data_IF_651510863650
#
_entry.id   IF_651510863650
#
_cell.length_a   1.000
_cell.length_b   1.000
_cell.length_c   1.000
_cell.angle_alpha   90.00
_cell.angle_beta   90.00
_cell.angle_gamma   90.00
#
_symmetry.space_group_name_H-M   'P 1'
#
loop_
_entity.id
_entity.type
_entity.pdbx_description
1 polymer ?
#
# COMPACT_ATOMS: atom_id res chain seq x y z
N UNK A 1 -70.90 8.07 19.00
CA UNK A 1 -69.45 7.56 18.61
C UNK A 1 -68.35 8.07 18.52
N UNK A 2 -67.34 8.23 19.13
CA UNK A 2 -66.28 9.23 19.21
C UNK A 2 -65.44 8.73 18.22
N UNK A 3 -65.29 8.97 16.44
CA UNK A 3 -64.02 9.05 16.18
C UNK A 3 -63.06 9.27 16.68
N UNK A 4 -61.85 8.04 16.54
CA UNK A 4 -60.59 8.63 17.36
C UNK A 4 -59.73 8.41 15.76
N UNK A 5 -59.02 9.76 15.40
CA UNK A 5 -58.13 9.60 14.39
C UNK A 5 -56.41 9.05 14.91
N UNK A 6 -56.36 8.30 14.38
CA UNK A 6 -54.78 8.08 14.34
C UNK A 6 -53.72 8.50 13.40
N UNK A 7 -53.16 9.72 13.59
CA UNK A 7 -52.22 10.26 13.21
C UNK A 7 -51.07 9.24 13.00
N UNK A 8 -50.71 9.03 12.00
CA UNK A 8 -49.19 7.96 11.83
C UNK A 8 -48.41 9.15 11.02
N UNK A 9 -47.54 9.49 12.17
CA UNK A 9 -46.56 10.46 11.81
C UNK A 9 -45.16 9.33 11.61
N UNK A 10 -44.78 9.63 9.97
CA UNK A 10 -44.11 8.69 9.11
C UNK A 10 -42.97 9.84 9.59
N UNK A 11 -41.47 9.03 10.31
CA UNK A 11 -40.66 9.60 10.53
C UNK A 11 -39.66 8.79 9.34
N UNK A 12 -39.40 10.00 8.38
CA UNK A 12 -38.75 9.78 7.42
C UNK A 12 -37.26 9.76 7.84
N UNK A 13 -36.98 8.15 8.18
CA UNK A 13 -35.10 8.27 7.96
C UNK A 13 -34.55 8.65 6.95
N UNK A 14 -34.02 9.99 6.57
CA UNK A 14 -33.13 9.96 5.50
C UNK A 14 -31.74 9.69 6.25
N UNK A 15 -31.47 8.58 5.29
CA UNK A 15 -29.79 7.92 5.46
C UNK A 15 -29.33 8.79 4.46
N UNK A 16 -28.44 9.59 5.38
CA UNK A 16 -27.72 10.27 4.65
C UNK A 16 -26.33 9.42 4.37
N UNK A 17 -26.10 8.39 3.12
CA UNK A 17 -25.14 8.21 2.62
C UNK A 17 -23.95 9.10 3.03
N UNK A 18 -22.73 8.89 3.88
CA UNK A 18 -21.97 9.93 4.18
C UNK A 18 -20.71 9.67 2.61
N UNK A 19 -20.97 10.87 2.20
CA UNK A 19 -19.78 10.27 1.34
C UNK A 19 -18.70 10.56 1.40
N UNK A 20 -17.58 9.26 1.40
CA UNK A 20 -16.44 9.37 2.07
C UNK A 20 -14.95 10.29 1.47
N UNK A 21 -14.80 11.22 2.20
CA UNK A 21 -14.16 11.95 1.89
C UNK A 21 -12.73 11.51 0.85
N UNK A 22 -11.99 12.80 -0.17
CA UNK A 22 -10.70 11.88 -0.55
C UNK A 22 -10.08 11.93 0.22
N UNK A 23 -9.78 11.93 1.16
CA UNK A 23 -8.81 11.74 2.41
C UNK A 23 -8.87 10.03 2.99
N UNK A 24 -9.84 10.11 3.17
CA UNK A 24 -10.59 8.80 3.49
C UNK A 24 -10.25 7.75 2.63
N UNK A 25 -10.57 7.61 1.05
CA UNK A 25 -10.57 6.82 0.38
C UNK A 25 -9.29 6.78 -0.09
N UNK A 26 -8.11 7.66 0.13
CA UNK A 26 -6.92 7.85 -0.29
C UNK A 26 -5.93 6.75 1.06
N UNK A 27 -6.50 7.33 2.54
CA UNK A 27 -5.87 6.47 3.64
C UNK A 27 -6.43 4.86 3.85
N UNK A 28 -7.64 4.56 3.42
CA UNK A 28 -7.98 3.33 3.22
C UNK A 28 -7.10 2.23 2.28
N UNK A 29 -7.19 2.79 0.71
CA UNK A 29 -6.01 2.45 -0.26
C UNK A 29 -4.83 2.29 0.18
N UNK A 30 -4.20 3.39 0.89
CA UNK A 30 -2.96 3.34 1.32
C UNK A 30 -2.62 1.85 2.47
N UNK A 31 -3.61 1.94 3.58
CA UNK A 31 -3.60 0.88 4.53
C UNK A 31 -3.41 -0.69 3.64
N UNK A 32 -4.45 -0.50 2.95
CA UNK A 32 -4.74 -1.93 2.49
C UNK A 32 -3.68 -2.16 1.39
N UNK A 33 -2.96 -1.98 1.10
CA UNK A 33 -1.72 -1.84 0.62
C UNK A 33 -0.55 -2.03 1.38
N UNK A 34 -0.04 -1.92 2.37
CA UNK A 34 0.17 -1.72 3.57
C UNK A 34 0.72 -2.55 4.63
N UNK A 35 -0.69 -2.66 5.43
CA UNK A 35 -0.54 -3.60 6.49
C UNK A 35 -1.97 -4.09 6.55
N UNK A 36 -3.37 -3.11 6.65
CA UNK A 36 -4.40 -3.63 6.74
C UNK A 36 -4.96 -4.54 5.63
N UNK A 37 -4.65 -5.89 5.04
CA UNK A 37 -5.48 -6.47 4.16
C UNK A 37 -6.65 -6.31 4.06
N UNK A 38 -7.57 -6.53 2.98
CA UNK A 38 -8.53 -5.78 3.01
C UNK A 38 -9.30 -7.33 1.53
N UNK A 39 -9.12 -6.45 0.19
CA UNK A 39 -9.50 -7.08 -0.84
C UNK A 39 -8.33 -8.26 -1.23
N UNK A 40 -7.05 -7.87 -0.95
CA UNK A 40 -6.28 -8.35 -1.03
C UNK A 40 -5.06 -8.48 -0.14
N UNK A 41 -3.91 -9.38 -0.15
CA UNK A 41 -2.65 -9.39 1.15
C UNK A 41 -1.79 -8.32 0.93
N UNK A 42 -1.46 -7.60 2.30
CA UNK A 42 -1.04 -5.97 1.91
C UNK A 42 0.89 -6.74 2.18
N UNK A 43 1.11 -5.83 1.85
CA UNK A 43 2.57 -5.55 1.80
C UNK A 43 3.58 -6.11 2.93
N UNK A 44 3.02 -5.71 4.37
CA UNK A 44 3.71 -6.78 5.62
C UNK A 44 3.31 -7.82 5.80
N UNK A 45 2.33 -7.99 5.32
CA UNK A 45 2.04 -9.82 5.47
C UNK A 45 2.76 -10.88 4.48
N UNK A 46 2.80 -9.99 2.98
CA UNK A 46 3.40 -10.47 2.13
C UNK A 46 5.04 -10.66 2.09
N UNK A 47 5.65 -10.03 2.71
CA UNK A 47 7.22 -9.96 3.54
C UNK A 47 7.63 -10.84 4.63
N UNK A 48 6.38 -10.59 5.60
CA UNK A 48 6.32 -10.85 6.86
C UNK A 48 7.29 -13.30 6.70
N UNK A 49 8.09 -12.65 7.70
CA UNK A 49 9.08 -14.02 8.29
C UNK A 49 9.72 -14.80 7.23
N UNK A 50 10.19 -14.03 6.16
CA UNK A 50 11.16 -14.39 4.72
C UNK A 50 12.15 -14.38 5.66
N UNK A 51 13.48 -15.09 5.11
CA UNK A 51 14.49 -15.21 5.62
C UNK A 51 15.56 -14.46 4.31
N UNK A 52 16.35 -13.91 4.66
CA UNK A 52 17.51 -12.92 3.57
C UNK A 52 17.96 -14.23 2.30
N UNK A 53 17.87 -15.12 2.22
CA UNK A 53 18.49 -16.21 1.68
C UNK A 53 17.03 -16.56 0.18
N UNK A 54 15.56 -16.76 1.14
CA UNK A 54 14.61 -16.67 0.50
C UNK A 54 14.22 -15.22 -0.47
N UNK A 55 14.52 -14.54 0.39
CA UNK A 55 14.49 -13.03 -0.56
C UNK A 55 15.02 -12.70 -1.71
N UNK A 56 16.16 -13.54 -1.85
CA UNK A 56 17.31 -13.43 -2.83
C UNK A 56 17.02 -14.39 -4.06
N UNK A 57 16.05 -15.48 -3.40
CA UNK A 57 15.97 -16.55 -4.61
C UNK A 57 15.40 -16.11 -5.53
N UNK A 58 15.55 -16.36 -6.85
CA UNK A 58 14.68 -16.27 -8.07
C UNK A 58 14.45 -17.82 -8.66
N UNK A 59 12.88 -17.44 -9.66
CA UNK A 59 13.13 -18.09 -10.52
C UNK A 59 13.00 -17.63 -11.58
N UNK A 60 13.94 -18.43 -12.18
CA UNK A 60 14.83 -18.28 -13.46
C UNK A 60 15.15 -16.37 -13.59
N UNK A 61 14.59 -16.18 -14.98
CA UNK A 61 14.60 -14.26 -15.30
C UNK A 61 14.06 -14.02 -14.10
N UNK A 62 13.10 -14.50 -13.51
CA UNK A 62 12.24 -13.15 -12.63
C UNK A 62 12.98 -12.51 -11.56
N UNK A 63 12.26 -11.78 -11.01
CA UNK A 63 12.35 -10.71 -9.77
C UNK A 63 12.34 -11.26 -8.27
N UNK A 64 14.07 -11.70 -7.93
CA UNK A 64 13.53 -12.52 -6.22
C UNK A 64 12.66 -11.07 -5.85
N UNK A 65 11.43 -11.39 -4.24
CA UNK A 65 10.92 -10.74 -3.77
C UNK A 65 11.76 -9.57 -3.16
N UNK A 66 12.87 -10.28 -2.61
CA UNK A 66 13.51 -8.83 -2.15
C UNK A 66 14.01 -7.56 -2.98
N UNK A 67 14.26 -7.71 -4.73
CA UNK A 67 14.08 -7.14 -5.46
C UNK A 67 12.94 -6.70 -5.57
N UNK A 68 12.00 -7.05 -5.75
CA UNK A 68 10.48 -6.44 -5.68
C UNK A 68 10.32 -5.65 -4.38
N UNK A 69 10.52 -5.92 -3.55
CA UNK A 69 10.42 -5.33 -1.93
C UNK A 69 11.55 -3.70 -2.06
N UNK A 70 12.66 -4.12 -2.63
CA UNK A 70 13.31 -2.88 -2.70
C UNK A 70 13.39 -1.49 -3.96
N UNK A 71 12.50 -2.21 -4.66
CA UNK A 71 12.03 -1.26 -6.01
C UNK A 71 10.72 -0.40 -5.41
N UNK A 72 9.91 -1.25 -4.63
CA UNK A 72 9.09 -0.30 -3.78
C UNK A 72 9.38 0.49 -3.08
N UNK A 73 10.28 0.50 -2.09
CA UNK A 73 10.94 0.82 -1.88
C UNK A 73 11.68 2.18 -1.94
N UNK A 74 12.35 2.28 -3.00
CA UNK A 74 13.11 3.17 -4.04
C UNK A 74 12.37 4.12 -4.45
N UNK A 75 10.72 3.94 -5.14
CA UNK A 75 9.28 4.66 -5.40
C UNK A 75 9.42 5.10 -4.41
N UNK A 76 8.87 4.66 -3.67
CA UNK A 76 7.98 4.92 -2.14
C UNK A 76 8.59 6.39 -1.52
N UNK A 77 9.90 5.80 -1.25
CA UNK A 77 10.97 6.97 -0.54
C UNK A 77 11.22 8.09 -1.55
N UNK A 78 11.42 8.32 -3.11
CA UNK A 78 11.25 9.35 -3.93
C UNK A 78 9.78 9.98 -3.64
N UNK A 79 8.55 9.37 -3.96
CA UNK A 79 7.20 10.05 -3.64
C UNK A 79 7.23 10.94 -2.24
N UNK A 80 7.26 9.85 -1.27
CA UNK A 80 7.67 11.05 0.30
C UNK A 80 8.69 11.82 0.41
N UNK A 81 9.63 11.83 -0.23
CA UNK A 81 10.12 13.13 -0.08
C UNK A 81 9.74 14.30 -0.96
N UNK A 82 8.85 13.75 -1.99
CA UNK A 82 8.41 14.87 -3.17
C UNK A 82 7.08 15.45 -1.83
N UNK A 83 6.28 14.87 -1.51
CA UNK A 83 5.03 14.81 -0.89
C UNK A 83 5.49 15.89 0.30
N UNK A 84 6.68 15.89 1.04
CA UNK A 84 7.46 16.74 1.72
C UNK A 84 8.24 17.71 1.40
N UNK A 85 8.10 17.61 -0.17
CA UNK A 85 8.94 19.31 -0.35
C UNK A 85 10.53 19.03 -0.04
N UNK A 86 10.80 17.98 0.51
CA UNK A 86 12.70 17.48 0.67
C UNK A 86 13.25 17.54 -1.26
N UNK A 87 14.33 17.77 -0.87
CA UNK A 87 15.74 17.69 -2.10
C UNK A 87 15.73 15.64 -2.31
N UNK A 88 15.54 15.41 -3.38
CA UNK A 88 15.93 14.24 -3.65
C UNK A 88 17.04 14.13 -4.59
N UNK A 89 17.58 13.09 -4.65
CA UNK A 89 18.54 12.92 -5.93
C UNK A 89 18.16 12.52 -7.36
N UNK A 90 18.81 13.08 -7.80
CA UNK A 90 18.32 12.93 -9.37
C UNK A 90 18.30 11.47 -10.02
N UNK A 91 17.38 10.52 -10.62
CA UNK A 91 17.24 9.63 -10.99
C UNK A 91 17.22 9.39 -12.47
N UNK A 92 18.25 9.62 -12.96
CA UNK A 92 18.40 9.20 -14.95
C UNK A 92 18.46 7.77 -15.51
N UNK A 93 18.42 6.73 -14.32
CA UNK A 93 18.51 5.62 -14.99
C UNK A 93 16.71 5.00 -15.33
N UNK A 94 17.16 3.58 -16.29
CA UNK A 94 15.88 3.01 -16.08
C UNK A 94 15.26 2.26 -15.13
N UNK A 95 14.18 2.16 -15.32
CA UNK A 95 13.25 1.03 -14.11
C UNK A 95 13.47 0.42 -13.86
N UNK A 96 14.52 -0.85 -14.89
CA UNK A 96 14.98 -2.07 -14.15
C UNK A 96 15.99 -2.16 -13.65
N UNK A 97 16.93 -0.80 -13.43
CA UNK A 97 18.04 -0.74 -12.25
C UNK A 97 17.47 -0.67 -11.07
N UNK A 98 16.11 -0.25 -10.75
CA UNK A 98 15.56 -0.37 -9.16
C UNK A 98 15.48 -1.70 -8.69
N UNK A 99 15.53 -2.56 -9.33
CA UNK A 99 15.21 -3.80 -8.84
C UNK A 99 16.87 -4.34 -8.44
N UNK A 100 18.02 -3.84 -9.47
CA UNK A 100 19.25 -4.76 -9.07
C UNK A 100 20.26 -3.77 -8.00
N UNK A 101 19.57 -3.14 -7.65
CA UNK A 101 20.71 -2.89 -6.34
C UNK A 101 20.18 -3.50 -5.08
N UNK A 102 19.48 -4.65 -5.19
CA UNK A 102 19.30 -5.10 -3.48
C UNK A 102 20.34 -6.40 -3.05
N UNK A 103 20.91 -6.22 -2.00
CA UNK A 103 21.75 -7.11 -1.62
C UNK A 103 21.18 -7.90 -0.60
N UNK A 104 21.76 -9.06 -0.32
CA UNK A 104 20.55 -10.07 0.00
C UNK A 104 20.88 -9.71 1.93
N UNK A 105 22.12 -9.25 1.99
CA UNK A 105 22.54 -8.61 3.51
C UNK A 105 21.40 -7.37 3.88
N UNK A 106 21.07 -6.83 3.03
CA UNK A 106 20.14 -5.63 3.35
C UNK A 106 18.51 -5.67 3.35
N UNK A 107 18.66 -6.64 3.41
CA UNK A 107 16.93 -7.74 3.76
C UNK A 107 16.10 -6.92 4.69
N UNK A 108 16.44 -7.30 5.88
CA UNK A 108 15.96 -6.59 7.27
C UNK A 108 15.47 -5.53 7.00
N UNK A 109 16.61 -4.72 6.35
CA UNK A 109 16.72 -3.00 6.10
C UNK A 109 15.31 -2.69 5.46
N UNK A 110 15.49 -3.17 4.12
CA UNK A 110 14.27 -3.24 3.55
C UNK A 110 13.19 -3.60 3.84
N UNK A 111 12.88 -4.12 4.53
CA UNK A 111 11.31 -4.61 5.23
C UNK A 111 11.34 -3.08 6.03
N UNK A 112 11.90 -2.90 7.13
CA UNK A 112 11.85 -2.21 7.91
C UNK A 112 11.90 -0.75 7.26
N UNK A 113 12.33 -0.05 6.51
CA UNK A 113 12.36 1.21 5.77
C UNK A 113 11.10 0.94 5.03
N UNK A 114 10.50 0.07 4.32
CA UNK A 114 9.44 0.26 3.57
C UNK A 114 8.03 0.50 4.57
N UNK A 115 8.09 -0.50 5.76
CA UNK A 115 7.03 -0.08 7.12
C UNK A 115 7.26 1.44 7.62
N UNK A 116 8.09 1.74 7.20
CA UNK A 116 8.48 3.28 8.06
C UNK A 116 7.96 4.06 6.52
N UNK A 117 8.28 4.13 5.63
CA UNK A 117 8.02 4.87 4.33
C UNK A 117 6.95 5.02 4.28
N UNK A 118 6.30 3.97 4.65
CA UNK A 118 4.73 3.64 4.14
C UNK A 118 3.76 4.47 4.77
N UNK A 119 4.24 4.36 6.15
CA UNK A 119 3.50 4.49 7.52
C UNK A 119 3.67 6.62 7.41
N UNK A 120 4.67 6.92 6.39
CA UNK A 120 5.17 8.13 6.50
C UNK A 120 3.95 8.79 5.42
N UNK A 121 3.77 8.16 4.46
CA UNK A 121 3.00 8.70 3.36
C UNK A 121 1.81 8.43 4.07
N UNK A 122 1.51 7.72 4.52
CA UNK A 122 0.01 7.56 5.37
C UNK A 122 -0.38 9.07 6.24
N UNK A 123 0.57 8.80 7.17
CA UNK A 123 0.83 10.22 8.39
C UNK A 123 0.50 11.81 7.26
N UNK A 124 1.65 11.80 6.28
CA UNK A 124 1.08 12.86 5.35
C UNK A 124 -0.05 12.66 4.88
N UNK A 125 -0.58 12.17 4.47
CA UNK A 125 -2.16 11.98 3.96
C UNK A 125 -2.97 12.61 5.06
N UNK A 126 -2.76 12.08 6.50
CA UNK A 126 -3.68 11.93 7.49
C UNK A 126 -3.64 13.96 8.04
N UNK A 127 -2.42 14.08 7.96
CA UNK A 127 -1.96 15.52 8.07
C UNK A 127 -2.74 16.80 7.42
N UNK A 128 -2.42 16.22 5.86
CA UNK A 128 -2.38 17.29 4.60
C UNK A 128 -3.95 17.86 4.55
N UNK A 129 -3.86 19.13 3.93
CA UNK A 129 -4.97 20.01 3.50
C UNK A 129 -5.69 19.75 2.50
N UNK A 130 -6.94 20.12 2.20
CA UNK A 130 -7.45 19.98 0.70
C UNK A 130 -7.07 20.21 -0.19
N UNK A 131 -5.98 21.31 -0.16
CA UNK A 131 -5.56 21.30 -1.65
C UNK A 131 -4.56 20.70 -1.83
N UNK A 132 -3.67 20.72 -0.64
CA UNK A 132 -2.64 19.43 -0.67
C UNK A 132 -2.96 17.80 -1.52
N UNK A 133 -3.89 17.23 -0.87
CA UNK A 133 -4.56 15.96 -1.41
C UNK A 133 -4.99 16.17 -2.70
N UNK A 134 -5.78 17.48 -3.16
CA UNK A 134 -6.13 17.74 -4.31
C UNK A 134 -5.02 17.79 -5.45
N UNK A 135 -4.04 18.19 -5.18
CA UNK A 135 -2.93 18.68 -5.85
C UNK A 135 -1.67 17.27 -6.19
N UNK A 136 -1.85 16.35 -4.90
CA UNK A 136 -1.51 14.82 -4.98
C UNK A 136 -2.45 13.71 -5.17
N UNK A 137 -3.49 13.65 -4.92
CA UNK A 137 -4.17 13.21 -4.97
C UNK A 137 -4.18 11.04 -6.25
N UNK A 138 -3.74 12.13 -7.67
CA UNK A 138 -3.75 10.86 -8.77
C UNK A 138 -1.62 10.15 -8.10
N UNK A 139 -0.94 10.97 -7.55
CA UNK A 139 -0.11 10.17 -6.84
C UNK A 139 0.14 9.47 -6.34
N UNK A 140 -0.45 9.80 -5.16
CA UNK A 140 -0.84 8.81 -3.93
C UNK A 140 -1.72 8.06 -4.20
N UNK A 141 -2.83 7.76 -5.26
CA UNK A 141 -3.92 6.43 -6.19
C UNK A 141 -2.50 5.55 -6.68
N UNK A 142 -1.60 6.39 -7.51
CA UNK A 142 -0.85 5.25 -8.11
C UNK A 142 -0.08 4.49 -7.24
N UNK A 143 0.56 5.35 -5.81
CA UNK A 143 1.37 4.51 -4.70
C UNK A 143 0.87 3.36 -4.43
N UNK A 144 -0.74 3.51 -4.41
CA UNK A 144 -0.91 2.16 -3.89
C UNK A 144 -1.36 1.17 -4.74
N UNK A 145 -1.72 1.56 -6.28
CA UNK A 145 -1.79 0.62 -7.00
C UNK A 145 -0.31 -0.23 -7.21
N UNK A 146 0.46 0.74 -7.54
CA UNK A 146 2.30 0.23 -7.62
C UNK A 146 2.42 -0.78 -6.61
N UNK A 147 1.99 -0.54 -5.55
CA UNK A 147 2.36 -1.34 -3.95
C UNK A 147 1.53 -2.62 -4.04
N UNK A 148 0.50 -2.91 -4.84
CA UNK A 148 -0.36 -3.60 -5.13
C UNK A 148 -0.15 -4.71 -6.31
N UNK A 149 0.37 -4.17 -7.13
CA UNK A 149 0.96 -4.65 -8.58
C UNK A 149 2.02 -5.64 -7.93
N UNK A 150 3.26 -5.20 -7.43
CA UNK A 150 4.22 -6.01 -6.74
C UNK A 150 4.26 -6.78 -5.71
N UNK A 151 3.40 -6.62 -4.91
CA UNK A 151 2.84 -6.92 -3.59
C UNK A 151 2.28 -8.59 -4.44
N UNK A 152 1.48 -8.76 -4.62
CA UNK A 152 0.90 -9.57 -5.82
C UNK A 152 2.10 -10.31 -6.47
N UNK A 153 3.04 -9.87 -7.30
CA UNK A 153 4.24 -10.88 -7.75
C UNK A 153 5.03 -11.20 -6.68
N UNK A 154 5.30 -10.61 -5.41
CA UNK A 154 5.57 -11.26 -3.88
C UNK A 154 5.10 -12.42 -3.94
N UNK A 155 4.11 -12.40 -4.32
CA UNK A 155 3.50 -13.52 -3.10
C UNK A 155 3.35 -14.79 -4.49
N UNK A 156 3.62 -14.49 -6.04
CA UNK A 156 3.66 -15.40 -6.63
C UNK A 156 4.96 -16.41 -6.36
N UNK A 157 5.98 -15.26 -6.39
CA UNK A 157 7.42 -16.18 -6.03
C UNK A 157 7.62 -16.61 -4.63
N UNK A 158 6.54 -16.29 -4.11
CA UNK A 158 6.73 -16.97 -2.67
C UNK A 158 6.16 -18.24 -2.60
N UNK A 159 4.80 -18.26 -3.53
CA UNK A 159 4.44 -19.94 -3.70
C UNK A 159 5.07 -20.58 -4.66
N UNK A 160 6.25 -20.42 -5.79
CA UNK A 160 6.74 -20.61 -6.55
C UNK A 160 7.91 -21.33 -5.45
N UNK A 161 8.33 -20.72 -4.55
CA UNK A 161 9.33 -20.98 -3.60
C UNK A 161 9.12 -22.28 -2.90
N UNK A 162 7.81 -22.36 -2.51
CA UNK A 162 7.19 -22.94 -1.46
C UNK A 162 7.31 -22.02 -0.01
N UNK A 163 7.06 -20.69 0.05
CA UNK A 163 7.54 -20.41 1.54
C UNK A 163 6.43 -19.70 1.81
N UNK A 164 5.28 -19.07 0.52
CA UNK A 164 4.25 -18.73 1.14
C UNK A 164 3.19 -19.71 1.76
N UNK A 165 2.34 -18.99 2.99
CA UNK A 165 1.59 -19.98 3.98
C UNK A 165 0.36 -18.97 3.47
N UNK A 166 -1.02 -20.31 3.00
CA UNK A 166 -1.86 -19.85 2.30
C UNK A 166 -3.03 -19.17 3.50
N UNK A 167 -2.67 -19.59 4.87
CA UNK A 167 -3.60 -19.06 5.69
C UNK A 167 -3.44 -17.53 5.67
N UNK A 168 -2.68 -17.10 5.51
CA UNK A 168 -2.07 -15.71 5.54
C UNK A 168 -2.92 -14.93 4.66
N UNK A 169 -3.40 -15.94 3.51
CA UNK A 169 -4.49 -14.92 2.62
C UNK A 169 -5.34 -14.58 3.06
N UNK A 170 -6.22 -13.88 1.76
CA UNK A 170 -7.34 -12.91 2.33
C UNK A 170 -8.77 -13.96 2.49
N UNK A 171 -9.56 -14.27 3.24
CA UNK A 171 -10.27 -15.01 3.41
C UNK A 171 -11.78 -14.66 2.75
#
# INVERSE_FOLDING_TARGET
MKRILFLLAIISISATAQKSSMKAVLLEQLKSTHNASNWFVSLNVAVEGLSSEKAAWKDGGNHSVGQLAYHILFWNERVLQDLKGEKKASFSGKNDETFENFDQAQWNDVVKKLDLVLTGIENWVENATDDQLKKNASTIANVSAHNAYHTGQIIVVRKAQGSWDPEKGVK
#
